data_IF_877274715761
#
_entry.id   IF_877274715761
#
_cell.length_a   1.000
_cell.length_b   1.000
_cell.length_c   1.000
_cell.angle_alpha   90.00
_cell.angle_beta   90.00
_cell.angle_gamma   90.00
#
_symmetry.space_group_name_H-M   'P 1'
#
loop_
_entity.id
_entity.type
_entity.pdbx_description
1 polymer ?
#
# COMPACT_ATOMS: atom_id res chain seq x y z
N UNK A 1 -11.80 6.05 -23.23
CA UNK A 1 -10.85 6.53 -22.74
C UNK A 1 -9.77 6.88 -23.91
N UNK A 2 -9.82 7.94 -24.46
CA UNK A 2 -9.16 7.33 -26.15
C UNK A 2 -7.42 7.79 -25.76
N UNK A 3 -7.27 9.07 -24.77
CA UNK A 3 -5.56 8.72 -24.24
C UNK A 3 -4.88 7.81 -23.48
N UNK A 4 -4.11 6.93 -24.14
CA UNK A 4 -3.68 6.08 -22.96
C UNK A 4 -2.54 6.23 -22.31
N UNK A 5 -1.90 6.19 -21.16
CA UNK A 5 -0.99 6.31 -20.11
C UNK A 5 -0.60 7.20 -20.46
N UNK A 6 0.25 7.55 -21.74
CA UNK A 6 1.20 8.78 -21.94
C UNK A 6 0.65 9.74 -21.84
N UNK A 7 -0.21 9.98 -21.89
CA UNK A 7 -0.99 11.41 -21.64
C UNK A 7 -1.41 12.00 -20.44
N UNK A 8 -0.73 11.14 -19.73
CA UNK A 8 -1.17 11.60 -18.39
C UNK A 8 -0.16 12.54 -17.57
N UNK A 9 -0.65 13.57 -17.01
CA UNK A 9 0.17 14.44 -16.24
C UNK A 9 1.21 13.15 -15.51
N UNK A 10 2.87 13.66 -15.50
CA UNK A 10 3.97 12.66 -14.96
C UNK A 10 3.75 12.96 -13.42
N UNK A 11 3.26 12.11 -12.49
CA UNK A 11 2.85 11.95 -11.01
C UNK A 11 4.37 12.35 -10.58
N UNK A 12 3.82 13.59 -9.54
CA UNK A 12 5.45 14.10 -8.73
C UNK A 12 5.48 12.53 -7.88
N UNK A 13 6.90 12.44 -8.19
CA UNK A 13 7.41 11.31 -7.17
C UNK A 13 7.67 11.75 -5.93
N UNK A 14 6.43 11.72 -4.81
CA UNK A 14 7.23 12.36 -3.42
C UNK A 14 8.27 11.01 -2.81
N UNK A 15 8.83 11.66 -2.07
CA UNK A 15 10.04 10.37 -1.42
C UNK A 15 9.30 9.87 -0.94
N UNK A 16 9.01 8.43 -1.40
CA UNK A 16 8.71 7.33 -0.76
C UNK A 16 8.98 7.22 0.53
N UNK A 17 10.30 7.67 1.03
CA UNK A 17 10.58 7.27 3.03
C UNK A 17 9.21 7.98 3.51
N UNK A 18 8.95 7.21 4.55
CA UNK A 18 8.35 7.89 5.31
C UNK A 18 8.55 8.70 6.55
N UNK A 19 8.44 9.65 5.89
CA UNK A 19 8.96 11.14 6.61
C UNK A 19 8.11 11.48 7.58
N UNK A 20 8.45 11.47 9.01
CA UNK A 20 7.52 11.70 10.07
C UNK A 20 6.81 13.06 10.50
N UNK A 21 7.07 13.70 9.02
CA UNK A 21 6.20 15.32 9.57
C UNK A 21 5.34 15.17 7.80
N UNK A 22 5.26 14.27 7.60
CA UNK A 22 4.06 14.21 6.43
C UNK A 22 2.58 14.72 6.70
N UNK A 23 2.75 14.12 7.96
CA UNK A 23 0.68 14.75 8.59
C UNK A 23 0.86 15.98 8.75
N UNK A 24 2.13 16.72 9.51
CA UNK A 24 1.74 18.02 9.88
C UNK A 24 1.13 18.99 9.16
N UNK A 25 1.60 18.75 7.61
CA UNK A 25 0.55 20.03 6.32
C UNK A 25 -1.09 19.96 6.72
N UNK A 26 -1.52 18.83 6.46
CA UNK A 26 -2.71 18.40 6.39
C UNK A 26 -3.56 19.35 8.13
N UNK A 27 -3.13 18.51 9.13
CA UNK A 27 -3.37 19.21 10.46
C UNK A 27 -3.22 20.94 11.09
N UNK A 28 -1.73 21.20 10.15
CA UNK A 28 -1.53 22.58 10.76
C UNK A 28 -2.41 23.90 9.85
N UNK A 29 -2.81 23.61 8.80
CA UNK A 29 -2.86 24.83 8.01
C UNK A 29 -4.58 25.31 8.55
N UNK A 30 -5.96 23.92 8.67
CA UNK A 30 -7.19 24.89 9.24
C UNK A 30 -6.88 25.21 10.77
N UNK A 31 -5.55 24.71 11.08
CA UNK A 31 -5.18 26.18 12.50
C UNK A 31 -5.22 27.01 12.68
N UNK A 32 -4.02 27.24 12.17
CA UNK A 32 -3.28 28.70 11.57
C UNK A 32 -4.56 29.36 10.93
N UNK A 33 -5.60 29.28 9.89
CA UNK A 33 -6.75 29.72 9.70
C UNK A 33 -7.50 29.90 10.81
N UNK A 34 -8.02 29.14 11.62
CA UNK A 34 -8.90 29.64 13.13
C UNK A 34 -8.36 30.24 13.78
N UNK A 35 -6.71 30.72 13.86
CA UNK A 35 -5.88 31.57 15.16
C UNK A 35 -6.04 33.00 14.37
N UNK A 36 -5.56 33.04 13.05
CA UNK A 36 -6.08 34.32 12.17
C UNK A 36 -7.47 34.76 11.93
N UNK A 37 -8.91 33.85 12.12
CA UNK A 37 -9.99 34.03 12.01
C UNK A 37 -10.23 35.08 13.87
N UNK A 38 -10.03 34.40 14.16
CA UNK A 38 -10.28 35.00 15.75
C UNK A 38 -9.34 35.49 16.42
N UNK A 39 -9.53 36.65 17.08
CA UNK A 39 -8.34 37.21 18.29
C UNK A 39 -8.65 36.60 19.65
N UNK A 40 -9.25 35.84 19.84
CA UNK A 40 -9.84 35.20 21.22
C UNK A 40 -8.89 34.38 22.21
N UNK A 41 -8.46 35.06 23.09
CA UNK A 41 -7.63 34.17 24.49
C UNK A 41 -8.14 33.21 24.56
N UNK A 42 -9.12 32.69 24.59
CA UNK A 42 -9.67 31.54 24.93
C UNK A 42 -9.78 30.15 23.76
N UNK A 43 -9.26 30.94 22.28
CA UNK A 43 -9.24 29.82 21.05
C UNK A 43 -7.88 29.65 21.18
N UNK A 44 -6.48 30.74 21.79
CA UNK A 44 -5.28 29.88 22.31
C UNK A 44 -5.29 28.87 23.30
N UNK A 45 -5.45 29.29 24.29
CA UNK A 45 -5.82 28.40 25.32
C UNK A 45 -6.69 27.24 25.02
N UNK A 46 -7.47 26.96 23.82
CA UNK A 46 -8.01 25.64 22.90
C UNK A 46 -6.92 25.05 22.68
N UNK A 47 -6.26 25.77 21.09
CA UNK A 47 -4.88 25.38 20.57
C UNK A 47 -3.66 24.54 21.28
N UNK A 48 -3.59 25.22 22.40
CA UNK A 48 -2.27 24.54 23.34
C UNK A 48 -2.48 22.53 23.69
N UNK A 49 -3.30 22.98 24.18
CA UNK A 49 -3.67 21.07 24.33
C UNK A 49 -3.12 20.58 22.74
N UNK A 50 -3.90 21.13 21.82
CA UNK A 50 -4.26 20.20 20.25
C UNK A 50 -3.04 20.25 19.95
N UNK A 51 -2.57 21.33 20.38
CA UNK A 51 -0.90 21.24 19.40
C UNK A 51 0.26 20.29 20.39
N UNK A 52 0.35 20.30 21.96
CA UNK A 52 0.29 19.61 22.34
C UNK A 52 1.12 17.63 22.72
N UNK A 53 -0.62 17.49 22.11
CA UNK A 53 -0.92 16.24 22.60
C UNK A 53 -1.28 15.59 21.04
N UNK A 54 -2.29 16.06 20.66
CA UNK A 54 -3.38 15.56 19.62
C UNK A 54 -2.35 15.38 18.59
N UNK A 55 -1.65 16.30 18.22
CA UNK A 55 -0.87 16.86 17.12
C UNK A 55 0.66 16.03 16.72
N UNK A 56 1.29 15.73 17.85
CA UNK A 56 2.00 14.23 18.08
C UNK A 56 1.68 13.01 18.11
N UNK A 57 0.35 12.55 18.36
CA UNK A 57 0.36 11.70 18.48
C UNK A 57 -0.68 11.25 17.06
N UNK A 58 -1.51 11.90 16.32
CA UNK A 58 -1.87 12.11 15.40
C UNK A 58 -0.57 11.60 14.12
N UNK A 59 0.35 12.27 14.58
CA UNK A 59 1.73 12.65 13.76
C UNK A 59 2.47 11.11 13.37
N UNK A 60 2.48 10.86 15.03
CA UNK A 60 3.35 9.45 15.12
C UNK A 60 2.66 8.41 14.24
N UNK A 61 1.20 8.21 14.79
CA UNK A 61 -0.18 7.30 14.38
C UNK A 61 -0.28 7.21 12.91
N UNK A 62 0.38 8.21 12.08
CA UNK A 62 0.33 8.33 10.97
C UNK A 62 1.77 7.97 10.14
N UNK A 63 2.70 8.77 11.28
CA UNK A 63 4.17 7.88 10.88
C UNK A 63 4.36 6.22 11.18
N UNK A 64 3.56 5.38 12.10
CA UNK A 64 3.77 4.42 12.23
C UNK A 64 3.01 3.61 10.79
N UNK A 65 1.66 4.19 11.01
CA UNK A 65 0.68 3.90 9.55
C UNK A 65 1.21 3.45 8.01
N UNK A 66 2.46 4.77 8.01
CA UNK A 66 3.36 4.63 6.66
C UNK A 66 4.33 3.48 6.76
N UNK A 67 5.00 3.68 8.19
CA UNK A 67 6.19 2.57 8.47
C UNK A 67 5.33 1.04 7.84
N UNK A 68 4.47 0.95 8.48
CA UNK A 68 3.62 -0.30 8.87
C UNK A 68 3.14 -0.44 7.10
N UNK A 69 2.34 0.62 6.82
CA UNK A 69 2.34 -0.18 4.80
C UNK A 69 2.96 0.31 4.10
N UNK A 70 4.49 0.09 4.76
CA UNK A 70 5.17 0.51 3.57
C UNK A 70 5.26 -0.29 2.75
N UNK A 71 5.26 0.12 1.34
CA UNK A 71 5.33 -0.78 0.59
C UNK A 71 6.62 -1.85 0.21
N UNK A 72 5.38 -3.07 0.61
CA UNK A 72 7.36 -4.03 0.11
C UNK A 72 8.40 -3.72 -1.04
N UNK A 73 9.10 -3.92 -0.79
CA UNK A 73 9.80 -4.11 -1.19
C UNK A 73 10.43 -4.98 -2.15
N UNK A 74 9.67 -5.39 -3.21
CA UNK A 74 10.23 -6.52 -3.94
C UNK A 74 11.57 -6.64 -4.71
N UNK A 75 11.85 -7.93 -4.01
CA UNK A 75 13.51 -8.56 -4.16
C UNK A 75 14.02 -7.84 -5.67
N UNK A 76 15.53 -7.48 -5.82
CA UNK A 76 15.92 -6.93 -7.06
C UNK A 76 15.46 -7.66 -8.01
N UNK A 77 15.27 -8.94 -7.67
CA UNK A 77 15.42 -9.97 -9.51
C UNK A 77 13.82 -10.10 -9.45
N UNK A 78 12.99 -9.18 -9.20
CA UNK A 78 11.38 -9.07 -9.20
C UNK A 78 11.09 -8.19 -9.91
N UNK A 79 11.76 -7.01 -9.18
CA UNK A 79 11.68 -5.45 -10.32
C UNK A 79 12.56 -5.45 -11.61
N UNK A 80 13.52 -6.67 -11.34
CA UNK A 80 14.02 -6.94 -12.98
C UNK A 80 13.90 -7.73 -14.16
N UNK A 81 12.63 -8.31 -13.33
CA UNK A 81 11.85 -9.53 -14.40
C UNK A 81 11.05 -8.81 -15.57
N UNK A 82 10.87 -9.03 -16.55
CA UNK A 82 10.53 -8.65 -17.67
C UNK A 82 10.84 -7.63 -18.24
N UNK A 83 12.22 -6.98 -17.60
CA UNK A 83 13.23 -5.95 -18.58
C UNK A 83 14.02 -6.84 -19.41
N UNK A 84 14.20 -6.07 -21.10
CA UNK A 84 15.57 -6.19 -21.86
C UNK A 84 16.50 -6.93 -21.36
N UNK A 85 16.57 -8.28 -21.23
CA UNK A 85 18.37 -8.94 -20.92
C UNK A 85 18.44 -8.87 -19.59
N UNK A 86 17.21 -8.76 -18.78
CA UNK A 86 17.31 -9.84 -17.73
C UNK A 86 16.49 -11.19 -17.58
N UNK A 87 17.34 -11.63 -16.59
CA UNK A 87 16.76 -13.50 -16.72
C UNK A 87 14.55 -13.35 -16.37
N UNK A 88 14.10 -14.49 -16.33
CA UNK A 88 12.96 -14.46 -16.18
C UNK A 88 12.96 -15.08 -15.13
N UNK A 89 12.06 -14.80 -13.58
CA UNK A 89 12.55 -15.77 -12.85
C UNK A 89 11.72 -16.86 -12.59
N UNK A 90 12.37 -18.11 -12.48
CA UNK A 90 11.49 -19.20 -12.36
C UNK A 90 10.53 -19.50 -11.93
N UNK A 91 8.96 -19.73 -12.57
CA UNK A 91 7.87 -19.80 -11.83
C UNK A 91 7.91 -21.12 -10.68
N UNK A 92 7.20 -20.43 -10.00
CA UNK A 92 6.93 -21.08 -8.62
C UNK A 92 6.16 -22.59 -8.29
N UNK A 93 6.79 -23.54 -8.45
CA UNK A 93 6.21 -25.37 -8.49
C UNK A 93 6.19 -25.50 -7.19
N UNK A 94 4.79 -26.43 -7.15
CA UNK A 94 4.57 -26.83 -6.08
C UNK A 94 5.77 -27.30 -5.17
N UNK A 95 6.95 -27.94 -5.75
CA UNK A 95 8.06 -28.53 -5.27
C UNK A 95 9.09 -27.55 -4.32
N UNK A 96 8.73 -26.00 -4.44
CA UNK A 96 9.68 -25.23 -4.07
C UNK A 96 9.23 -24.66 -2.61
N UNK A 97 7.87 -25.16 -2.35
CA UNK A 97 7.21 -25.27 -1.13
C UNK A 97 7.84 -26.10 0.20
N UNK A 98 7.95 -26.00 1.15
CA UNK A 98 8.29 -27.22 2.04
C UNK A 98 7.00 -27.99 2.09
N UNK A 99 7.18 -29.58 2.64
CA UNK A 99 5.77 -29.95 2.95
C UNK A 99 4.51 -30.41 3.66
N UNK A 100 4.50 -29.28 4.44
CA UNK A 100 3.47 -28.71 5.29
C UNK A 100 2.98 -27.94 4.99
N UNK A 101 3.62 -26.72 3.94
CA UNK A 101 2.93 -25.94 3.29
C UNK A 101 2.59 -26.27 1.40
N UNK A 102 2.72 -27.68 1.19
CA UNK A 102 2.31 -28.39 -0.04
C UNK A 102 1.42 -29.09 0.30
N UNK A 103 0.79 -29.85 1.92
CA UNK A 103 0.13 -29.71 1.93
C UNK A 103 -1.53 -29.23 2.15
N UNK A 104 -1.51 -28.10 2.89
CA UNK A 104 -2.07 -26.81 2.86
C UNK A 104 -2.62 -26.55 1.49
N UNK A 105 -1.83 -26.08 0.71
CA UNK A 105 -2.31 -25.55 -0.45
C UNK A 105 -2.72 -26.79 -1.49
N UNK A 106 -2.62 -27.65 -1.54
CA UNK A 106 -3.50 -29.18 -1.95
C UNK A 106 -4.70 -28.99 -1.39
N UNK A 107 -5.07 -28.83 -0.08
CA UNK A 107 -6.05 -29.26 0.51
C UNK A 107 -7.00 -28.09 0.69
N UNK A 108 -6.20 -26.69 0.26
CA UNK A 108 -7.24 -25.82 -0.19
C UNK A 108 -7.55 -25.88 -1.55
N UNK A 109 -7.26 -26.36 -2.19
CA UNK A 109 -7.17 -26.24 -3.79
C UNK A 109 -8.56 -26.17 -4.16
N UNK A 110 -9.41 -26.36 -3.64
CA UNK A 110 -10.98 -26.92 -3.59
C UNK A 110 -11.59 -25.63 -3.15
N UNK A 111 -11.47 -24.79 -2.72
CA UNK A 111 -11.87 -22.83 -2.20
C UNK A 111 -11.03 -22.40 -3.33
N UNK A 112 -10.37 -22.83 -4.17
CA UNK A 112 -10.03 -21.73 -5.08
C UNK A 112 -10.48 -22.18 -6.65
N UNK A 113 -11.48 -23.18 -6.52
CA UNK A 113 -11.58 -23.34 -7.76
C UNK A 113 -12.37 -22.32 -8.59
N UNK A 114 -11.99 -21.91 -9.63
CA UNK A 114 -13.06 -20.72 -10.59
C UNK A 114 -13.86 -21.83 -11.80
N UNK A 115 -15.46 -21.00 -11.41
CA UNK A 115 -16.13 -21.89 -12.34
C UNK A 115 -16.30 -21.19 -13.81
N UNK A 116 -15.84 -22.01 -14.64
CA UNK A 116 -15.44 -21.80 -16.02
C UNK A 116 -16.52 -21.29 -16.84
N UNK A 117 -16.77 -20.29 -16.71
CA UNK A 117 -18.40 -19.50 -17.25
C UNK A 117 -18.56 -19.82 -18.96
N UNK A 118 -18.06 -20.26 -19.55
CA UNK A 118 -18.22 -21.69 -21.26
C UNK A 118 -18.93 -22.67 -20.65
N UNK A 119 -18.04 -23.33 -19.70
CA UNK A 119 -18.44 -24.43 -19.31
C UNK A 119 -19.69 -25.28 -18.51
N UNK A 120 -19.33 -24.46 -17.15
CA UNK A 120 -20.43 -23.85 -16.49
C UNK A 120 -19.68 -25.11 -15.30
N UNK A 121 -18.03 -25.69 -15.27
CA UNK A 121 -17.59 -26.82 -14.10
C UNK A 121 -16.73 -25.97 -14.12
N UNK A 122 -16.44 -25.95 -12.37
CA UNK A 122 -15.18 -25.83 -11.44
C UNK A 122 -13.73 -26.02 -12.44
N UNK A 123 -13.21 -25.10 -12.38
CA UNK A 123 -11.86 -25.78 -13.05
C UNK A 123 -10.81 -25.71 -12.40
N UNK A 124 -9.76 -26.58 -12.22
CA UNK A 124 -8.72 -26.41 -11.00
C UNK A 124 -7.66 -25.77 -12.53
N UNK A 125 -7.02 -24.46 -11.97
CA UNK A 125 -6.10 -23.94 -12.99
C UNK A 125 -4.75 -24.59 -12.23
N UNK A 126 -4.62 -25.26 -11.11
CA UNK A 126 -3.58 -25.92 -10.75
C UNK A 126 -3.27 -26.90 -10.97
N UNK A 127 -3.91 -27.64 -12.06
CA UNK A 127 -3.69 -28.64 -12.69
C UNK A 127 -4.35 -29.56 -13.55
N UNK A 128 -3.83 -28.65 -14.53
CA UNK A 128 -4.54 -29.19 -15.98
C UNK A 128 -3.22 -29.82 -16.43
N UNK A 129 -3.15 -31.82 -17.09
CA UNK A 129 -2.09 -31.99 -17.60
C UNK A 129 -1.22 -31.40 -18.64
#
# INVERSE_FOLDING_TARGET
MEDGPENLPKPRLSTHLPMPFHGLGGHISPMIHAAQNSKSIVMYLLLIPVFLILLPVYTAGYFISECLCWQPRWPKVIRQAGKKGKPIPKETTLSDYPPDVQKGILESRLEWCVLDEKTGKYVDYGNSD
#
